data_IF_015959965147
#
_entry.id   IF_015959965147
#
_cell.length_a   1.000
_cell.length_b   1.000
_cell.length_c   1.000
_cell.angle_alpha   90.00
_cell.angle_beta   90.00
_cell.angle_gamma   90.00
#
_symmetry.space_group_name_H-M   'P 1'
#
loop_
_entity.id
_entity.type
_entity.pdbx_description
1 polymer ?
#
# COMPACT_ATOMS: atom_id res chain seq x y z
N UNK A 1 -13.17 20.54 -14.37
CA UNK A 1 -13.91 18.68 -14.45
C UNK A 1 -14.33 19.12 -15.97
N UNK A 2 -13.86 17.56 -16.62
CA UNK A 2 -14.21 17.75 -18.20
C UNK A 2 -15.34 16.75 -18.71
N UNK A 3 -16.20 17.26 -18.12
CA UNK A 3 -17.67 16.94 -18.80
C UNK A 3 -18.07 15.56 -19.29
N UNK A 4 -16.98 14.35 -19.04
CA UNK A 4 -17.04 13.74 -20.25
C UNK A 4 -17.98 12.39 -19.85
N UNK A 5 -18.34 11.91 -20.56
CA UNK A 5 -20.10 11.62 -20.70
C UNK A 5 -19.71 10.17 -21.87
N UNK A 6 -19.48 9.15 -21.59
CA UNK A 6 -19.39 8.18 -22.28
C UNK A 6 -20.11 6.55 -21.88
N UNK A 7 -21.14 6.59 -22.84
CA UNK A 7 -22.45 5.35 -22.29
C UNK A 7 -21.51 3.81 -22.22
N UNK A 8 -20.32 3.72 -23.28
CA UNK A 8 -20.05 2.34 -22.98
C UNK A 8 -18.60 2.45 -22.07
N UNK A 9 -18.44 3.20 -21.78
CA UNK A 9 -17.60 3.40 -20.37
C UNK A 9 -18.34 3.00 -19.14
N UNK A 10 -19.22 3.61 -18.97
CA UNK A 10 -20.34 3.40 -17.85
C UNK A 10 -20.67 1.97 -17.95
N UNK A 11 -21.49 1.71 -18.67
CA UNK A 11 -21.79 0.25 -19.40
C UNK A 11 -20.47 -0.85 -18.27
N UNK A 12 -19.39 -0.49 -18.60
CA UNK A 12 -18.15 -1.64 -18.31
C UNK A 12 -18.06 -1.38 -17.05
N UNK A 13 -18.39 -0.38 -16.53
CA UNK A 13 -18.00 0.04 -14.68
C UNK A 13 -19.17 -0.69 -14.27
N UNK A 14 -20.45 -0.45 -14.50
CA UNK A 14 -21.73 -0.99 -13.96
C UNK A 14 -21.29 -2.49 -14.09
N UNK A 15 -20.92 -3.11 -15.11
CA UNK A 15 -21.40 -4.42 -15.13
C UNK A 15 -20.16 -5.02 -14.39
N UNK A 16 -18.77 -4.57 -14.06
CA UNK A 16 -17.77 -5.11 -13.52
C UNK A 16 -17.85 -4.45 -11.90
N UNK A 17 -18.84 -3.93 -12.05
CA UNK A 17 -19.17 -3.97 -10.30
C UNK A 17 -19.93 -5.22 -9.50
N UNK A 18 -20.69 -5.77 -10.65
CA UNK A 18 -21.59 -6.54 -10.03
C UNK A 18 -21.19 -7.89 -10.53
N UNK A 19 -19.78 -7.97 -11.07
CA UNK A 19 -19.29 -9.36 -11.83
C UNK A 19 -18.53 -9.84 -10.67
N UNK A 20 -18.96 -11.21 -10.09
CA UNK A 20 -17.93 -11.94 -8.67
C UNK A 20 -17.15 -12.84 -9.43
N UNK A 21 -16.83 -13.11 -10.71
CA UNK A 21 -16.09 -13.78 -11.31
C UNK A 21 -14.58 -12.37 -11.79
N UNK A 22 -13.47 -13.11 -10.62
CA UNK A 22 -12.49 -11.72 -10.73
C UNK A 22 -11.94 -11.42 -12.23
N UNK A 23 -11.69 -13.12 -13.38
CA UNK A 23 -11.67 -13.04 -14.51
C UNK A 23 -12.27 -12.01 -15.15
N UNK A 24 -13.24 -12.47 -15.01
CA UNK A 24 -14.61 -11.21 -15.85
C UNK A 24 -14.48 -10.04 -15.85
N UNK A 25 -14.39 -9.98 -14.49
CA UNK A 25 -14.19 -8.14 -13.70
C UNK A 25 -12.99 -7.49 -14.23
N UNK A 26 -12.02 -8.49 -14.20
CA UNK A 26 -10.50 -7.48 -14.73
C UNK A 26 -10.92 -7.36 -16.18
N UNK A 27 -11.13 -7.88 -16.71
CA UNK A 27 -11.54 -7.97 -18.12
C UNK A 27 -12.43 -6.80 -18.65
N UNK A 28 -13.85 -6.65 -18.17
CA UNK A 28 -14.29 -5.57 -18.29
C UNK A 28 -13.47 -3.88 -17.46
N UNK A 29 -12.92 -4.47 -16.54
CA UNK A 29 -12.20 -2.42 -16.07
C UNK A 29 -11.09 -2.41 -17.25
N UNK A 30 -10.33 -3.46 -17.77
CA UNK A 30 -9.76 -3.29 -19.03
C UNK A 30 -10.27 -2.75 -20.29
N UNK A 31 -11.08 -3.83 -20.69
CA UNK A 31 -11.89 -2.52 -21.68
C UNK A 31 -12.21 -0.86 -21.58
N UNK A 32 -13.08 -0.76 -19.78
CA UNK A 32 -12.93 0.91 -19.54
C UNK A 32 -11.19 1.53 -19.83
N UNK A 33 -10.34 0.87 -19.61
CA UNK A 33 -9.16 1.87 -19.53
C UNK A 33 -8.59 1.81 -21.39
N UNK A 34 -8.73 1.16 -21.75
CA UNK A 34 -9.21 1.35 -23.27
C UNK A 34 -9.69 2.83 -23.80
N UNK A 35 -10.83 2.41 -23.22
CA UNK A 35 -12.34 3.87 -24.12
C UNK A 35 -11.40 5.13 -23.25
N UNK A 36 -11.08 4.49 -21.87
CA UNK A 36 -10.64 6.14 -21.36
C UNK A 36 -9.14 6.55 -21.91
N UNK A 37 -8.50 6.32 -22.22
CA UNK A 37 -7.09 6.43 -22.55
C UNK A 37 -7.20 6.65 -24.19
N UNK A 38 -8.28 6.04 -24.89
CA UNK A 38 -8.87 6.95 -26.42
C UNK A 38 -9.31 8.36 -26.39
N UNK A 39 -10.12 8.17 -25.37
CA UNK A 39 -11.01 9.25 -25.17
C UNK A 39 -10.30 10.74 -24.07
N UNK A 40 -8.82 10.31 -23.48
CA UNK A 40 -8.30 10.73 -22.71
C UNK A 40 -8.80 12.34 -21.97
N UNK A 41 -10.09 11.68 -21.02
CA UNK A 41 -10.78 12.58 -20.16
C UNK A 41 -9.93 12.95 -19.19
N UNK A 42 -9.11 12.39 -18.92
CA UNK A 42 -7.90 13.02 -17.71
C UNK A 42 -6.81 12.53 -18.47
N UNK A 43 -5.79 13.31 -17.94
CA UNK A 43 -4.65 12.98 -17.79
C UNK A 43 -3.81 12.39 -16.64
N UNK A 44 -3.42 11.06 -16.74
CA UNK A 44 -2.55 10.50 -15.35
C UNK A 44 -1.10 10.79 -15.70
N UNK A 45 -0.74 11.32 -14.40
CA UNK A 45 0.54 11.57 -13.92
C UNK A 45 1.61 10.95 -13.40
N UNK A 46 0.99 10.30 -12.03
CA UNK A 46 2.04 9.41 -11.73
C UNK A 46 1.34 8.88 -10.61
N UNK A 47 1.92 7.42 -10.21
CA UNK A 47 1.10 7.15 -8.95
C UNK A 47 2.28 6.91 -7.50
N UNK A 48 2.19 7.96 -6.48
CA UNK A 48 3.33 8.33 -6.00
C UNK A 48 3.59 6.94 -5.04
N UNK A 49 5.05 7.00 -4.44
CA UNK A 49 5.78 5.96 -3.63
C UNK A 49 6.27 6.59 -2.62
N UNK A 50 5.29 6.30 -1.44
CA UNK A 50 5.69 6.40 -0.08
C UNK A 50 6.69 6.26 -0.01
N UNK A 51 7.88 6.69 0.86
CA UNK A 51 8.90 6.13 1.42
C UNK A 51 9.09 7.32 2.82
N UNK A 52 9.52 6.18 3.85
CA UNK A 52 9.62 6.80 4.81
C UNK A 52 10.69 5.85 5.61
N UNK A 53 11.03 6.60 6.44
CA UNK A 53 12.51 5.74 7.34
C UNK A 53 11.77 5.45 8.66
N UNK A 54 12.58 4.87 9.00
CA UNK A 54 12.53 3.76 10.46
C UNK A 54 13.49 3.18 11.21
N UNK A 55 13.93 3.61 12.09
CA UNK A 55 14.88 3.45 13.32
C UNK A 55 15.57 1.86 12.94
N UNK A 56 16.60 1.63 12.90
CA UNK A 56 17.22 0.11 12.67
C UNK A 56 16.96 -0.25 14.48
N UNK A 57 16.65 0.65 15.53
CA UNK A 57 16.35 0.03 16.57
C UNK A 57 14.47 -1.14 16.72
N UNK A 58 14.15 -0.23 15.68
CA UNK A 58 12.93 -0.87 15.60
C UNK A 58 12.56 -1.85 15.10
N UNK A 59 11.98 -3.31 15.29
CA UNK A 59 11.39 -4.41 14.97
C UNK A 59 9.94 -4.22 14.60
N UNK A 60 9.65 -5.56 13.56
CA UNK A 60 8.59 -5.87 14.01
C UNK A 60 7.62 -4.59 12.68
N UNK A 61 8.51 -3.65 12.25
CA UNK A 61 7.90 -2.88 10.84
C UNK A 61 7.65 -3.92 9.41
N UNK A 62 6.46 -3.59 8.93
CA UNK A 62 5.95 -4.08 7.58
C UNK A 62 5.01 -3.22 6.78
N UNK A 63 5.57 -2.83 5.31
CA UNK A 63 5.19 -1.98 5.35
C UNK A 63 4.57 -2.13 4.07
N UNK A 64 2.82 -2.55 4.06
CA UNK A 64 2.23 -2.85 2.64
C UNK A 64 1.73 -1.57 1.88
N UNK A 65 0.54 -1.96 1.01
CA UNK A 65 0.08 -0.63 0.48
C UNK A 65 0.11 0.43 0.65
N UNK A 66 0.69 1.45 0.56
CA UNK A 66 0.10 2.98 1.42
C UNK A 66 -0.75 3.59 0.27
N UNK A 67 -1.64 3.66 0.57
CA UNK A 67 -3.19 4.16 -0.07
C UNK A 67 -3.24 5.75 0.45
N UNK A 68 -3.52 5.86 1.86
CA UNK A 68 -3.18 7.05 2.37
C UNK A 68 -1.94 6.97 3.33
N UNK A 69 -1.42 8.41 3.65
CA UNK A 69 -0.50 8.77 4.46
C UNK A 69 -0.46 7.67 5.80
N UNK A 70 -1.79 7.53 6.38
CA UNK A 70 -1.83 6.86 7.67
C UNK A 70 -1.65 5.26 7.58
N UNK A 71 -1.37 4.83 6.23
CA UNK A 71 -1.69 3.19 6.32
C UNK A 71 -0.29 2.77 6.82
N UNK A 72 0.91 3.90 6.79
CA UNK A 72 2.09 3.93 7.10
C UNK A 72 2.19 2.89 8.99
N UNK A 73 0.75 3.07 9.81
CA UNK A 73 0.77 2.72 11.13
C UNK A 73 -0.06 1.73 10.98
N UNK A 74 -0.40 1.55 10.35
CA UNK A 74 -1.30 -0.12 10.18
C UNK A 74 -0.63 -1.58 10.57
N UNK A 75 0.59 -1.35 11.03
CA UNK A 75 1.36 -2.37 11.58
C UNK A 75 1.87 -1.96 12.86
N UNK A 76 1.50 -0.62 13.64
CA UNK A 76 2.08 -0.06 14.81
C UNK A 76 2.35 -0.89 16.13
N UNK A 77 1.27 -1.62 16.40
CA UNK A 77 0.80 -2.41 17.67
C UNK A 77 1.85 -4.02 17.35
N UNK A 78 2.58 -4.07 16.33
CA UNK A 78 3.66 -5.23 16.24
C UNK A 78 4.88 -4.43 16.67
N UNK A 79 5.20 -3.08 16.69
CA UNK A 79 6.15 -2.74 16.65
C UNK A 79 7.21 -2.87 17.78
N UNK A 80 8.31 -3.44 18.10
CA UNK A 80 9.14 -3.60 19.11
C UNK A 80 10.65 -3.21 19.42
N UNK A 81 11.11 -2.86 20.24
CA UNK A 81 12.48 -2.21 20.81
C UNK A 81 13.19 -3.80 20.87
N UNK A 82 14.29 -4.48 20.56
CA UNK A 82 14.87 -5.03 21.40
C UNK A 82 15.95 -4.58 21.93
N UNK A 83 15.89 -4.27 23.34
CA UNK A 83 17.19 -4.03 24.42
C UNK A 83 18.10 -5.34 24.48
N UNK A 84 19.35 -5.30 24.33
CA UNK A 84 20.59 -6.15 24.59
C UNK A 84 20.31 -6.07 26.26
N UNK A 85 20.34 -6.39 26.94
CA UNK A 85 20.44 -6.35 28.74
C UNK A 85 22.54 -6.16 27.98
N UNK A 86 22.81 -5.49 28.77
CA UNK A 86 24.12 -4.72 29.24
C UNK A 86 24.98 -6.11 29.78
N UNK A 87 25.62 -7.08 29.18
CA UNK A 87 26.17 -8.05 30.12
C UNK A 87 26.58 -7.45 30.99
N UNK A 88 26.21 -8.64 32.48
CA UNK A 88 26.23 -7.90 33.66
C UNK A 88 27.81 -8.11 33.68
N UNK A 89 28.75 -7.35 34.27
CA UNK A 89 30.28 -7.16 34.72
C UNK A 89 30.30 -8.80 35.12
N UNK A 90 31.34 -9.92 34.97
CA UNK A 90 31.19 -11.06 36.19
C UNK A 90 31.76 -10.27 37.42
N UNK A 91 31.23 -10.64 38.29
CA UNK A 91 32.28 -10.05 39.79
C UNK A 91 33.36 -11.53 39.99
N UNK A 92 34.36 -10.42 39.56
CA UNK A 92 35.60 -11.43 39.78
C UNK A 92 35.99 -11.58 41.32
N UNK A 93 35.56 -12.52 41.50
CA UNK A 93 35.74 -12.74 43.12
C UNK A 93 37.41 -13.08 43.52
N UNK A 94 38.17 -12.35 44.54
CA UNK A 94 39.22 -12.45 44.52
C UNK A 94 39.84 -14.13 45.57
N UNK A 95 40.13 -14.35 44.40
CA UNK A 95 40.75 -15.58 45.22
C UNK A 95 41.72 -15.59 46.30
N UNK A 96 42.01 -16.01 47.44
CA UNK A 96 42.58 -16.38 48.60
C UNK A 96 43.96 -16.58 48.38
#
# INVERSE_FOLDING_TARGET
YSQWNSRVASEYLETARVTTDLAERARLYRNFQVVFNDELPALMLFNPVYTYAVSEQIRGVRNGPLFDSSDRFSTITQWYLTMALPAQPELVEPTP
#
